data_IF_595097999789
#
_entry.id   IF_595097999789
#
_cell.length_a   1.000
_cell.length_b   1.000
_cell.length_c   1.000
_cell.angle_alpha   90.00
_cell.angle_beta   90.00
_cell.angle_gamma   90.00
#
_symmetry.space_group_name_H-M   'P 1'
#
loop_
_entity.id
_entity.type
_entity.pdbx_description
1 polymer ?
#
# COMPACT_ATOMS: atom_id res chain seq x y z
N UNK A 1 6.85 10.09 20.96
CA UNK A 1 6.67 9.33 19.94
C UNK A 1 7.80 9.67 19.32
N UNK A 2 8.68 8.53 18.90
CA UNK A 2 10.16 8.84 18.21
C UNK A 2 9.79 9.80 16.91
N UNK A 3 10.77 10.83 16.75
CA UNK A 3 10.41 10.89 15.51
C UNK A 3 10.64 10.67 14.14
N UNK A 4 9.36 10.08 13.47
CA UNK A 4 9.30 9.43 11.94
C UNK A 4 10.10 10.24 10.99
N UNK A 5 10.10 9.37 10.44
CA UNK A 5 11.65 9.58 9.23
C UNK A 5 11.22 10.52 8.77
N UNK A 6 11.88 11.41 8.14
CA UNK A 6 11.79 12.65 6.89
C UNK A 6 11.26 12.08 5.56
N UNK A 7 11.34 10.65 5.09
CA UNK A 7 11.16 9.69 4.14
C UNK A 7 9.67 8.76 4.24
N UNK A 8 8.73 9.24 3.61
CA UNK A 8 7.63 8.60 3.46
C UNK A 8 7.35 7.27 3.51
N UNK A 9 8.74 6.55 2.96
CA UNK A 9 8.97 5.18 2.72
C UNK A 9 8.85 4.55 4.05
N UNK A 10 9.55 5.29 5.26
CA UNK A 10 9.98 4.75 6.48
C UNK A 10 9.13 5.60 7.62
N UNK A 11 8.13 4.82 7.98
CA UNK A 11 7.24 5.14 8.83
C UNK A 11 6.90 4.42 10.19
N UNK A 12 7.94 3.51 10.23
CA UNK A 12 8.21 2.57 11.60
C UNK A 12 8.60 3.16 12.54
N UNK A 13 8.03 2.95 14.10
CA UNK A 13 8.37 3.98 15.13
C UNK A 13 9.08 3.04 15.50
N UNK A 14 10.79 2.91 15.99
CA UNK A 14 11.64 2.26 16.38
C UNK A 14 11.36 1.89 17.75
N UNK A 15 10.65 2.71 18.47
CA UNK A 15 10.82 2.66 20.19
C UNK A 15 9.26 1.63 20.05
N UNK A 16 8.78 1.33 19.11
CA UNK A 16 7.74 -0.41 19.42
C UNK A 16 8.31 -1.25 19.45
N UNK A 17 7.52 -2.31 19.43
CA UNK A 17 8.03 -3.60 18.83
C UNK A 17 7.78 -4.00 17.90
N UNK A 18 8.37 -4.54 16.96
CA UNK A 18 9.07 -4.73 15.13
C UNK A 18 8.06 -6.21 15.38
N UNK A 19 7.89 -7.14 16.26
CA UNK A 19 7.21 -8.22 16.51
C UNK A 19 5.70 -8.31 15.99
N UNK A 20 5.63 -6.86 16.49
CA UNK A 20 4.01 -6.42 16.59
C UNK A 20 3.40 -6.56 14.74
N UNK A 21 1.87 -7.77 14.72
CA UNK A 21 1.56 -7.27 14.00
C UNK A 21 1.44 -6.01 13.12
N UNK A 22 1.53 -6.00 11.51
CA UNK A 22 1.65 -4.73 10.89
C UNK A 22 0.14 -5.00 9.55
N UNK A 23 0.34 -6.10 8.90
CA UNK A 23 -0.15 -6.47 7.78
C UNK A 23 -0.96 -8.10 8.15
N UNK A 24 -2.03 -7.89 8.41
CA UNK A 24 -3.09 -9.37 7.54
C UNK A 24 -3.36 -9.60 6.21
N UNK A 25 -2.64 -10.28 5.72
CA UNK A 25 -3.02 -9.99 4.09
C UNK A 25 -3.88 -11.29 3.99
N UNK A 26 -5.34 -10.79 3.49
CA UNK A 26 -6.08 -12.22 3.25
C UNK A 26 -6.35 -11.79 1.66
N UNK A 27 -4.97 -11.78 0.55
CA UNK A 27 -5.22 -12.49 -1.00
C UNK A 27 -5.44 -13.75 -0.73
N UNK A 28 -4.98 -14.91 -0.03
CA UNK A 28 -5.38 -16.43 0.18
C UNK A 28 -6.73 -16.04 1.88
N UNK A 29 -7.86 -16.20 1.95
CA UNK A 29 -8.88 -16.03 2.37
C UNK A 29 -8.37 -16.75 3.50
N UNK A 30 -8.33 -18.22 2.99
CA UNK A 30 -8.57 -19.29 4.09
C UNK A 30 -7.17 -19.33 4.39
N UNK A 31 -6.19 -18.81 3.67
CA UNK A 31 -4.84 -18.87 4.36
C UNK A 31 -4.02 -17.60 4.96
N UNK A 32 -4.58 -16.36 5.51
CA UNK A 32 -3.99 -14.86 5.60
C UNK A 32 -2.37 -15.07 5.91
N UNK A 33 -1.78 -14.39 5.08
CA UNK A 33 -0.28 -13.86 5.37
C UNK A 33 -0.17 -12.86 6.14
N UNK A 34 0.70 -13.48 7.55
CA UNK A 34 0.93 -12.27 8.54
C UNK A 34 1.99 -11.59 8.32
N UNK A 35 2.03 -10.22 8.55
CA UNK A 35 3.52 -9.55 8.81
C UNK A 35 3.39 -8.75 9.65
N UNK A 36 4.79 -9.09 10.52
CA UNK A 36 4.90 -7.91 11.11
C UNK A 36 5.81 -6.75 10.94
N UNK A 37 5.44 -5.10 11.74
CA UNK A 37 6.23 -4.13 11.43
C UNK A 37 7.25 -4.34 10.98
N UNK A 38 8.59 -5.24 11.96
CA UNK A 38 9.74 -5.59 11.03
C UNK A 38 10.09 -5.92 9.94
N UNK A 39 9.21 -7.13 9.27
CA UNK A 39 9.00 -7.86 8.48
C UNK A 39 8.30 -7.09 7.38
N UNK A 40 7.99 -5.93 7.31
CA UNK A 40 7.34 -4.94 6.54
C UNK A 40 8.57 -3.93 5.96
N UNK A 41 9.16 -3.86 7.22
CA UNK A 41 10.35 -2.91 7.50
C UNK A 41 11.81 -3.40 6.80
N UNK A 42 12.07 -4.56 6.69
CA UNK A 42 12.99 -5.61 6.14
C UNK A 42 12.87 -5.61 4.75
N UNK A 43 11.48 -6.00 4.30
CA UNK A 43 11.32 -6.31 3.25
C UNK A 43 11.08 -5.10 2.21
N UNK A 44 10.49 -3.95 2.82
CA UNK A 44 10.97 -2.63 1.76
C UNK A 44 12.36 -2.32 1.63
N UNK A 45 12.76 -2.10 2.74
CA UNK A 45 14.50 -1.94 2.56
C UNK A 45 15.49 -3.18 1.81
N UNK A 46 14.69 -4.76 1.36
CA UNK A 46 15.10 -5.27 0.60
C UNK A 46 14.31 -4.97 -0.69
N UNK A 47 14.09 -4.67 -0.98
CA UNK A 47 13.24 -3.56 -2.06
C UNK A 47 13.50 -2.15 -2.76
N UNK A 48 14.01 -1.71 -1.66
CA UNK A 48 14.92 -0.22 -2.03
C UNK A 48 16.15 -0.90 -2.21
N UNK A 49 16.73 -1.72 -2.30
CA UNK A 49 18.25 -2.05 -2.72
C UNK A 49 18.12 -2.98 -3.56
N UNK A 50 17.30 -3.95 -4.09
CA UNK A 50 16.96 -4.45 -5.30
C UNK A 50 16.87 -3.35 -6.53
N UNK A 51 15.70 -2.30 -6.19
CA UNK A 51 15.31 -1.19 -7.20
C UNK A 51 16.84 -0.85 -7.64
N UNK A 52 17.39 -0.41 -6.52
CA UNK A 52 18.75 0.72 -7.05
C UNK A 52 19.87 -0.84 -7.61
N UNK A 53 19.64 -1.92 -7.49
CA UNK A 53 20.92 -3.13 -7.63
C UNK A 53 20.51 -3.00 -9.26
N UNK A 54 19.33 -2.71 -10.00
CA UNK A 54 18.89 -2.96 -11.22
C UNK A 54 18.80 -1.68 -11.84
N UNK A 55 19.97 -0.96 -11.09
CA UNK A 55 19.95 0.17 -11.77
C UNK A 55 19.41 1.72 -11.84
N UNK A 56 17.61 1.34 -11.41
CA UNK A 56 16.85 2.69 -11.13
C UNK A 56 18.04 3.85 -9.85
N UNK A 57 17.80 4.92 -10.63
CA UNK A 57 18.29 6.07 -9.74
C UNK A 57 17.32 6.97 -9.30
N UNK A 58 17.45 8.11 -8.01
CA UNK A 58 16.37 8.54 -7.56
C UNK A 58 15.67 9.79 -8.14
N UNK A 59 14.25 9.83 -8.35
CA UNK A 59 13.51 10.50 -9.21
C UNK A 59 12.69 9.78 -10.22
N UNK A 60 13.53 8.73 -10.27
CA UNK A 60 13.09 7.51 -11.49
C UNK A 60 11.41 7.16 -11.09
N UNK A 61 10.41 6.79 -11.80
CA UNK A 61 9.20 6.37 -11.53
C UNK A 61 9.13 5.25 -12.02
N UNK A 62 8.67 4.01 -10.29
CA UNK A 62 8.19 2.54 -10.30
C UNK A 62 6.62 2.35 -10.27
N UNK A 63 6.14 1.77 -11.52
CA UNK A 63 4.68 1.43 -11.34
C UNK A 63 4.47 0.62 -10.21
N UNK A 64 3.15 0.63 -9.58
CA UNK A 64 2.56 -0.89 -8.89
C UNK A 64 1.30 -0.87 -9.71
N UNK A 65 1.38 -2.21 -10.12
CA UNK A 65 -0.03 -2.65 -10.92
C UNK A 65 -0.92 -3.85 -10.73
N UNK A 66 -1.12 -3.77 -9.81
CA UNK A 66 -1.97 -4.54 -9.04
C UNK A 66 -3.05 -4.83 -7.70
N UNK A 67 -3.67 -5.64 -7.37
CA UNK A 67 -4.64 -5.87 -6.10
C UNK A 67 -4.23 -5.53 -5.01
N UNK A 68 -4.53 -5.13 -4.03
CA UNK A 68 -4.40 -4.77 -2.79
C UNK A 68 -3.79 -6.31 -2.28
N UNK A 69 -2.44 -5.89 -2.09
CA UNK A 69 -1.43 -7.41 -1.26
C UNK A 69 -0.49 -6.69 -0.26
N UNK A 70 0.15 -7.48 0.39
CA UNK A 70 1.07 -6.93 1.20
C UNK A 70 2.84 -6.99 0.15
N UNK A 71 3.25 -7.05 -0.26
CA UNK A 71 3.90 -6.70 -1.79
C UNK A 71 3.77 -5.60 -2.56
N UNK A 72 2.43 -5.34 -3.25
CA UNK A 72 1.91 -3.91 -2.82
C UNK A 72 2.71 -2.60 -2.23
N UNK A 73 2.44 -2.83 -0.51
CA UNK A 73 3.25 -2.08 0.34
C UNK A 73 4.57 -1.91 0.48
N UNK A 74 4.86 -3.39 -0.02
CA UNK A 74 6.33 -3.22 0.49
C UNK A 74 7.27 -2.53 -0.84
N UNK A 75 6.50 -2.98 -2.17
CA UNK A 75 6.78 -2.31 -3.30
C UNK A 75 6.65 -0.68 -3.13
N UNK A 76 5.98 -0.31 -2.65
CA UNK A 76 5.56 1.46 -2.29
C UNK A 76 6.17 2.17 -1.17
N UNK A 77 6.49 1.33 0.03
CA UNK A 77 7.42 2.29 0.62
C UNK A 77 8.75 1.66 0.18
N UNK A 78 9.14 0.39 -0.52
CA UNK A 78 10.84 0.27 -0.95
C UNK A 78 11.06 1.36 -1.85
N UNK A 79 10.60 1.59 -3.12
CA UNK A 79 10.48 2.67 -3.61
C UNK A 79 10.46 4.04 -2.81
N UNK A 80 9.87 4.38 -2.17
CA UNK A 80 9.92 5.86 -1.93
C UNK A 80 11.65 6.03 -1.02
N UNK A 81 12.08 4.91 -0.37
CA UNK A 81 12.96 4.78 0.68
C UNK A 81 14.62 5.38 -0.29
N UNK A 82 14.53 4.39 -1.57
CA UNK A 82 15.78 4.45 -2.72
C UNK A 82 15.43 5.97 -3.02
N UNK A 83 14.55 6.72 -3.15
CA UNK A 83 14.21 8.44 -3.55
C UNK A 83 13.67 7.87 -4.62
N UNK A 84 13.15 7.14 -5.16
CA UNK A 84 12.73 6.37 -6.40
C UNK A 84 10.55 7.04 -6.17
N UNK A 85 9.94 7.61 -7.50
CA UNK A 85 8.34 7.74 -7.19
C UNK A 85 7.72 6.97 -7.79
N UNK A 86 7.02 6.24 -6.58
CA UNK A 86 6.20 5.36 -6.64
C UNK A 86 4.91 5.75 -7.25
N UNK A 87 4.73 4.96 -8.32
CA UNK A 87 3.03 5.36 -9.37
C UNK A 87 2.54 4.10 -9.32
N UNK A 88 1.46 4.29 -8.36
CA UNK A 88 0.59 3.45 -7.78
C UNK A 88 -0.78 3.64 -9.10
N UNK A 89 -1.09 2.68 -10.00
CA UNK A 89 -1.94 2.58 -11.13
C UNK A 89 -3.06 1.72 -10.97
N UNK A 90 -3.91 2.12 -11.13
CA UNK A 90 -5.48 1.85 -11.19
C UNK A 90 -5.79 1.49 -12.43
N UNK A 91 -5.79 -0.45 -11.65
CA UNK A 91 -5.42 -1.51 -12.62
C UNK A 91 -7.05 -2.08 -13.20
N UNK A 92 -8.01 -0.89 -12.61
CA UNK A 92 -9.62 -1.14 -13.37
C UNK A 92 -9.68 -0.18 -15.06
N UNK A 93 -8.80 0.64 -14.69
CA UNK A 93 -8.75 1.55 -16.35
C UNK A 93 -8.70 0.99 -17.67
N UNK A 94 -9.38 1.09 -18.37
CA UNK A 94 -8.90 0.64 -19.89
C UNK A 94 -7.84 0.55 -20.20
N UNK A 95 -6.77 -0.69 -20.80
CA UNK A 95 -5.56 -0.90 -21.44
C UNK A 95 -4.81 0.32 -22.10
N UNK A 96 -5.50 1.31 -22.68
CA UNK A 96 -4.85 2.34 -23.35
C UNK A 96 -5.02 3.64 -22.78
N UNK A 97 -5.57 3.39 -21.19
CA UNK A 97 -5.45 4.08 -19.77
C UNK A 97 -4.54 4.15 -19.30
N UNK A 98 -4.22 2.57 -18.91
CA UNK A 98 -3.12 2.16 -18.49
C UNK A 98 -1.37 2.75 -19.25
N UNK A 99 -1.91 2.48 -20.43
CA UNK A 99 -0.90 2.24 -21.05
C UNK A 99 -0.24 4.40 -21.68
N UNK A 100 -1.40 4.70 -21.17
CA UNK A 100 -1.19 6.51 -21.05
C UNK A 100 -0.45 6.53 -20.15
N UNK A 101 -0.83 6.12 -18.89
CA UNK A 101 -0.15 7.15 -17.53
C UNK A 101 1.33 5.89 -17.23
N UNK A 102 1.44 5.05 -17.39
CA UNK A 102 2.61 4.20 -17.87
C UNK A 102 3.55 4.93 -18.26
N UNK A 103 3.57 5.55 -19.94
CA UNK A 103 4.12 6.47 -20.53
C UNK A 103 4.51 8.16 -19.84
N UNK A 104 3.32 8.53 -19.53
CA UNK A 104 3.15 9.84 -19.04
C UNK A 104 3.66 9.98 -17.62
N UNK A 105 3.81 9.12 -16.94
CA UNK A 105 4.55 9.15 -15.81
C UNK A 105 6.09 8.32 -15.85
N UNK A 106 7.00 7.93 -17.37
CA UNK A 106 8.29 7.52 -17.65
C UNK A 106 8.93 6.84 -16.90
N UNK A 107 7.93 5.85 -16.86
CA UNK A 107 7.91 4.74 -15.62
C UNK A 107 9.55 3.89 -16.27
N UNK A 108 10.39 3.10 -15.11
CA UNK A 108 11.36 2.59 -15.47
C UNK A 108 11.34 0.92 -15.30
N UNK A 109 9.96 0.96 -14.27
CA UNK A 109 10.04 -0.74 -13.81
C UNK A 109 8.63 -0.82 -13.36
N UNK A 110 7.95 -1.74 -13.51
CA UNK A 110 6.49 -2.01 -13.19
C UNK A 110 6.27 -3.45 -12.49
N UNK A 111 6.06 -3.03 -11.11
CA UNK A 111 5.31 -4.11 -10.43
C UNK A 111 3.93 -4.70 -10.58
N UNK A 112 3.66 -5.87 -10.91
CA UNK A 112 2.38 -6.62 -11.24
C UNK A 112 1.93 -7.46 -10.43
N UNK A 113 0.84 -8.25 -10.51
CA UNK A 113 0.42 -9.20 -9.88
C UNK A 113 0.64 -10.42 -11.56
N UNK A 114 0.28 -11.63 -11.28
CA UNK A 114 0.02 -12.19 -12.49
C UNK A 114 -0.97 -12.16 -13.17
N UNK A 115 -2.03 -11.94 -12.89
CA UNK A 115 -3.70 -11.10 -13.48
C UNK A 115 -3.26 -10.45 -13.96
N UNK A 116 -2.73 -9.38 -13.51
CA UNK A 116 -2.63 -7.98 -14.41
C UNK A 116 -1.47 -7.84 -15.06
N UNK A 117 -0.49 -9.16 -15.25
CA UNK A 117 0.83 -9.00 -15.91
C UNK A 117 0.85 -8.77 -17.42
N UNK A 118 -0.52 -9.47 -18.15
CA UNK A 118 -0.82 -8.66 -19.26
C UNK A 118 -0.73 -7.28 -19.85
N UNK A 119 -1.31 -6.67 -19.04
CA UNK A 119 -1.66 -4.68 -18.96
C UNK A 119 -0.41 -4.10 -18.53
N UNK A 120 0.63 -5.13 -18.78
CA UNK A 120 2.07 -4.21 -18.78
C UNK A 120 2.67 -4.13 -20.51
N UNK A 121 2.72 -2.57 -20.49
CA UNK A 121 3.04 -2.80 -21.78
C UNK A 121 4.49 -3.78 -22.65
N UNK A 122 4.76 -4.45 -23.72
CA UNK A 122 5.93 -5.05 -23.98
C UNK A 122 6.71 -4.05 -24.25
N UNK A 123 8.30 -4.45 -23.37
CA UNK A 123 9.33 -3.94 -23.40
C UNK A 123 9.46 -2.97 -22.42
N UNK A 124 8.94 -2.98 -21.55
CA UNK A 124 8.89 -2.07 -20.24
C UNK A 124 9.32 -3.40 -19.35
N UNK A 125 10.47 -3.13 -18.37
CA UNK A 125 10.67 -3.62 -17.34
C UNK A 125 9.81 -4.25 -16.16
N UNK A 126 9.62 -5.42 -15.80
CA UNK A 126 8.47 -5.59 -15.16
C UNK A 126 8.88 -7.06 -14.07
N UNK A 127 8.69 -6.35 -12.70
CA UNK A 127 8.67 -7.65 -11.46
C UNK A 127 7.22 -8.05 -11.37
N UNK A 128 6.96 -9.00 -11.22
CA UNK A 128 5.96 -9.87 -10.60
C UNK A 128 5.67 -10.82 -9.44
N UNK A 129 4.74 -10.19 -8.50
CA UNK A 129 4.47 -10.91 -7.45
C UNK A 129 4.29 -12.59 -7.09
N UNK A 130 3.89 -12.83 -8.29
CA UNK A 130 3.31 -14.42 -8.08
C UNK A 130 4.51 -15.29 -9.17
N UNK A 131 5.65 -14.85 -10.08
CA UNK A 131 6.53 -15.28 -10.16
C UNK A 131 7.72 -15.97 -9.51
N UNK A 132 8.30 -17.19 -9.89
CA UNK A 132 9.30 -17.85 -9.42
C UNK A 132 10.28 -17.97 -9.85
N UNK A 133 10.72 -16.93 -11.21
CA UNK A 133 11.65 -16.81 -11.64
C UNK A 133 12.24 -15.73 -11.66
N UNK A 134 13.28 -15.01 -12.37
CA UNK A 134 14.01 -14.26 -12.62
C UNK A 134 13.38 -12.65 -12.51
N UNK A 135 12.21 -12.81 -13.00
CA UNK A 135 10.95 -11.61 -13.19
C UNK A 135 10.32 -11.45 -11.70
N UNK A 136 10.34 -12.77 -10.99
CA UNK A 136 9.92 -12.73 -9.52
C UNK A 136 10.31 -11.69 -8.57
N UNK A 137 9.05 -11.28 -7.67
CA UNK A 137 9.48 -10.16 -6.46
C UNK A 137 10.49 -11.00 -5.61
N UNK A 138 10.53 -12.06 -5.03
CA UNK A 138 11.86 -12.29 -4.21
C UNK A 138 12.83 -12.55 -5.27
N UNK A 139 13.16 -12.89 -6.45
CA UNK A 139 14.10 -12.49 -7.08
C UNK A 139 14.99 -10.93 -7.47
N UNK A 140 13.95 -10.54 -6.95
CA UNK A 140 14.16 -8.28 -6.66
C UNK A 140 14.96 -8.76 -5.42
N UNK A 141 14.21 -8.78 -4.68
CA UNK A 141 14.47 -8.67 -2.92
C UNK A 141 16.39 -8.94 -2.53
N UNK A 142 16.81 -7.91 -2.51
CA UNK A 142 18.51 -7.89 -1.72
C UNK A 142 18.11 -8.08 -0.24
N UNK A 143 18.19 -8.18 0.25
CA UNK A 143 18.59 -8.34 1.85
C UNK A 143 18.95 -7.63 2.53
N UNK A 144 18.62 -7.19 3.56
CA UNK A 144 20.00 -6.48 4.67
C UNK A 144 19.36 -5.15 5.03
N UNK A 145 20.20 -4.67 5.53
CA UNK A 145 19.78 -3.08 5.84
C UNK A 145 19.86 -1.80 4.99
N UNK A 146 19.19 -1.00 5.03
CA UNK A 146 19.44 0.39 4.06
C UNK A 146 18.85 1.17 5.07
N UNK A 147 19.56 2.63 4.97
CA UNK A 147 19.16 3.81 5.54
C UNK A 147 18.40 4.81 4.19
N UNK A 148 17.08 4.95 4.09
CA UNK A 148 16.12 5.32 3.67
C UNK A 148 16.90 7.17 3.09
N UNK A 149 17.04 7.12 2.13
CA UNK A 149 17.41 8.36 1.41
C UNK A 149 16.57 10.10 2.70
N UNK A 150 17.61 11.30 2.65
CA UNK A 150 16.59 12.19 2.79
C UNK A 150 16.17 13.04 2.04
N UNK A 151 14.77 13.27 1.49
CA UNK A 151 14.31 13.51 0.33
C UNK A 151 14.63 15.43 0.71
N UNK A 152 14.72 16.26 -0.24
CA UNK A 152 14.89 17.29 -0.88
C UNK A 152 13.39 18.07 0.06
N UNK A 153 13.69 19.05 -0.06
CA UNK A 153 12.37 20.20 0.33
C UNK A 153 11.10 19.74 -1.06
N UNK A 154 10.14 19.66 -1.08
CA UNK A 154 9.05 19.15 -1.88
C UNK A 154 9.45 17.98 -2.95
N UNK A 155 10.54 17.29 -2.54
CA UNK A 155 10.94 16.33 -3.18
C UNK A 155 9.42 15.15 -3.39
N UNK A 156 9.28 14.52 -4.93
CA UNK A 156 8.42 13.93 -5.33
C UNK A 156 8.83 12.27 -4.77
N UNK A 157 7.38 11.94 -3.67
CA UNK A 157 7.35 10.44 -3.44
C UNK A 157 6.81 9.43 -4.30
N UNK A 158 5.33 10.09 -4.92
CA UNK A 158 4.66 9.48 -5.70
C UNK A 158 3.56 10.42 -6.45
N UNK A 159 3.63 9.66 -7.59
CA UNK A 159 2.24 10.05 -8.38
C UNK A 159 1.17 9.32 -8.27
N UNK A 160 0.29 9.94 -8.27
CA UNK A 160 -1.11 9.49 -8.13
C UNK A 160 -1.99 10.13 -9.47
N UNK A 161 -2.39 9.24 -10.30
CA UNK A 161 -3.10 9.41 -11.48
C UNK A 161 -4.51 9.98 -11.15
N UNK A 162 -5.88 10.68 -11.39
CA UNK A 162 -7.42 10.77 -10.84
C UNK A 162 -7.84 10.88 -12.83
N UNK A 163 -9.09 10.79 -12.46
CA UNK A 163 -9.66 11.07 -13.90
C UNK A 163 -9.95 12.36 -14.01
N UNK A 164 -9.02 12.74 -15.11
CA UNK A 164 -8.86 14.41 -15.16
C UNK A 164 -10.63 14.68 -16.33
N UNK A 165 -11.05 15.94 -15.66
CA UNK A 165 -12.06 16.43 -16.78
C UNK A 165 -12.11 16.67 -18.05
N UNK A 166 -11.14 16.02 -18.45
CA UNK A 166 -11.10 16.29 -20.12
C UNK A 166 -10.49 15.20 -20.80
N UNK A 167 -11.00 13.80 -19.75
CA UNK A 167 -11.38 12.07 -20.46
C UNK A 167 -9.66 11.84 -20.32
N UNK A 168 -8.77 12.59 -19.79
CA UNK A 168 -7.81 12.17 -19.49
C UNK A 168 -7.06 12.07 -18.27
N UNK A 169 -6.85 10.92 -17.94
CA UNK A 169 -6.22 11.47 -15.99
C UNK A 169 -5.31 11.78 -16.45
N UNK A 170 -4.87 12.54 -14.88
CA UNK A 170 -3.89 13.51 -14.67
C UNK A 170 -2.72 12.96 -13.63
N UNK A 171 -1.73 12.91 -13.86
CA UNK A 171 -1.10 12.75 -12.71
C UNK A 171 -0.15 13.98 -11.97
N UNK A 172 -0.95 13.44 -10.17
CA UNK A 172 -0.75 14.80 -9.37
C UNK A 172 0.50 14.38 -8.54
N UNK A 173 1.55 14.55 -8.70
CA UNK A 173 3.18 14.84 -8.22
C UNK A 173 2.54 14.81 -6.44
N UNK A 174 3.23 14.19 -5.57
CA UNK A 174 2.91 14.54 -3.84
C UNK A 174 3.89 14.22 -4.01
N UNK A 175 4.62 14.95 -2.55
CA UNK A 175 5.76 14.98 -2.35
C UNK A 175 5.98 14.30 -0.27
N UNK A 176 7.12 13.64 -0.50
CA UNK A 176 7.63 13.00 0.81
C UNK A 176 7.15 13.98 2.31
N UNK A 177 7.39 15.46 2.17
CA UNK A 177 6.91 16.41 3.48
C UNK A 177 5.43 16.34 2.97
N UNK A 178 4.62 17.26 2.65
CA UNK A 178 3.32 17.48 2.15
C UNK A 178 2.11 15.98 3.08
N UNK A 179 3.09 15.00 2.41
CA UNK A 179 2.08 13.48 3.04
C UNK A 179 2.90 12.89 4.40
N UNK A 180 3.68 13.42 4.99
CA UNK A 180 4.53 13.32 6.11
C UNK A 180 3.45 14.28 6.78
N UNK A 181 3.27 15.73 6.45
CA UNK A 181 2.38 16.15 7.61
C UNK A 181 0.99 15.37 7.63
N UNK A 182 0.23 15.10 6.57
CA UNK A 182 -0.97 14.66 6.22
C UNK A 182 -1.04 13.38 7.14
N UNK A 183 0.10 12.51 7.57
CA UNK A 183 0.16 11.51 8.09
C UNK A 183 0.25 11.98 9.83
N UNK A 184 0.93 12.40 10.19
CA UNK A 184 1.66 13.26 11.72
C UNK A 184 0.06 14.08 11.95
N UNK A 185 -0.65 14.78 11.08
CA UNK A 185 -2.00 15.54 11.33
C UNK A 185 -3.05 14.61 11.81
N UNK A 186 -2.85 13.38 11.18
CA UNK A 186 -4.27 12.07 11.26
C UNK A 186 -3.72 11.30 13.02
N UNK A 187 -2.65 11.19 12.98
CA UNK A 187 -2.15 10.31 14.10
C UNK A 187 -1.73 11.09 15.38
N UNK A 188 -1.21 12.36 15.22
CA UNK A 188 -0.81 13.38 16.55
C UNK A 188 -2.44 13.76 17.50
N UNK A 189 -1.90 13.94 18.88
CA UNK A 189 -3.59 13.87 19.38
C UNK A 189 -3.98 12.37 19.23
N UNK A 190 -4.30 11.75 18.85
CA UNK A 190 -4.38 10.47 18.74
C UNK A 190 -4.31 9.12 20.57
N UNK A 191 -5.30 8.96 21.31
CA UNK A 191 -5.02 8.01 21.92
C UNK A 191 -3.48 6.79 21.33
N UNK A 192 -3.38 6.15 22.11
CA UNK A 192 -2.25 4.84 21.73
C UNK A 192 -3.37 3.84 20.15
N UNK A 193 -2.68 3.68 19.40
CA UNK A 193 -3.56 2.79 18.28
C UNK A 193 -2.77 1.94 18.09
N UNK A 194 -1.53 1.37 19.13
CA UNK A 194 -0.81 -0.03 18.68
C UNK A 194 -1.68 -1.08 18.56
N UNK A 195 -2.79 -1.25 19.18
CA UNK A 195 -3.74 -2.42 20.18
C UNK A 195 -4.93 -2.53 18.57
N UNK A 196 -4.84 -1.13 18.30
CA UNK A 196 -5.83 -1.36 16.86
C UNK A 196 -5.75 -2.29 15.77
N UNK A 197 -6.86 -2.61 15.37
CA UNK A 197 -7.10 -3.00 14.06
C UNK A 197 -8.12 -2.76 12.99
N UNK A 198 -7.09 -1.89 11.60
CA UNK A 198 -7.82 -1.32 10.94
C UNK A 198 -8.33 -2.22 9.46
N UNK A 199 -9.60 -2.26 8.81
CA UNK A 199 -9.76 -2.88 7.59
C UNK A 199 -9.49 -2.31 6.16
N UNK A 200 -8.93 -2.48 5.22
CA UNK A 200 -8.47 -1.78 4.23
C UNK A 200 -8.92 -2.64 2.91
N UNK A 201 -10.21 -2.24 2.69
CA UNK A 201 -10.95 -2.49 1.55
C UNK A 201 -10.91 -1.88 0.23
N UNK A 202 -10.61 -0.55 0.48
CA UNK A 202 -10.20 0.28 -0.46
C UNK A 202 -9.05 -0.17 -1.29
N UNK A 203 -9.31 0.58 -2.74
CA UNK A 203 -7.70 -0.01 -3.54
C UNK A 203 -6.45 0.68 -2.95
N UNK A 204 -5.61 0.44 -3.03
CA UNK A 204 -3.95 0.64 -2.95
C UNK A 204 -4.00 1.35 -4.05
N UNK A 205 -4.56 1.33 -5.16
CA UNK A 205 -3.91 2.62 -5.99
C UNK A 205 -4.49 3.64 -6.46
N UNK A 206 -5.81 4.18 -5.04
CA UNK A 206 -6.30 5.15 -4.70
C UNK A 206 -5.94 6.11 -3.22
N UNK A 207 -5.74 7.28 -3.23
CA UNK A 207 -5.65 7.57 -2.09
C UNK A 207 -6.26 7.66 -0.88
N UNK A 208 -7.58 6.93 -0.86
CA UNK A 208 -8.50 6.32 0.10
C UNK A 208 -7.22 5.28 1.36
N UNK A 209 -6.77 4.50 0.14
CA UNK A 209 -6.50 3.16 0.57
C UNK A 209 -4.91 3.20 1.29
N UNK A 210 -4.18 3.94 0.37
CA UNK A 210 -3.26 4.15 0.81
C UNK A 210 -2.81 5.15 1.69
N UNK A 211 -3.69 6.42 1.62
CA UNK A 211 -3.81 7.40 2.97
C UNK A 211 -4.12 6.65 4.49
N UNK A 212 -5.16 5.91 4.48
CA UNK A 212 -5.12 4.91 5.20
C UNK A 212 -3.98 3.35 6.20
N UNK A 213 -3.41 3.02 5.09
CA UNK A 213 -2.10 2.36 5.24
C UNK A 213 -1.06 2.91 6.01
N UNK A 214 -0.79 4.28 5.15
CA UNK A 214 0.24 5.02 5.73
C UNK A 214 -0.01 5.49 7.51
N UNK A 215 -1.41 5.91 7.73
CA UNK A 215 -1.82 6.06 8.75
C UNK A 215 -1.57 5.38 10.11
N UNK A 216 -1.71 3.83 9.76
CA UNK A 216 -1.93 2.65 10.51
C UNK A 216 -0.67 2.52 10.51
N UNK A 217 0.23 2.12 9.90
CA UNK A 217 1.83 1.82 10.09
C UNK A 217 2.14 3.06 11.07
N UNK A 218 1.88 4.25 10.19
CA UNK A 218 2.69 5.40 11.66
C UNK A 218 1.88 5.21 12.84
N UNK A 219 0.66 4.76 13.27
CA UNK A 219 0.64 4.70 14.33
C UNK A 219 1.00 3.28 14.79
N UNK A 220 2.05 2.66 14.47
CA UNK A 220 1.80 1.66 14.89
C UNK A 220 1.13 0.21 14.89
N UNK A 221 -0.11 0.11 14.14
CA UNK A 221 -1.77 -0.47 14.26
C UNK A 221 -1.34 -1.24 13.42
N UNK A 222 -2.53 -2.48 13.53
CA UNK A 222 -2.32 -3.61 12.08
C UNK A 222 -3.57 -3.35 11.39
N UNK A 223 -3.44 -3.67 10.34
CA UNK A 223 -4.34 -3.71 9.28
C UNK A 223 -4.47 -5.03 8.47
N UNK A 224 -5.95 -5.28 8.51
CA UNK A 224 -6.40 -6.15 7.70
C UNK A 224 -7.02 -5.72 6.52
N UNK A 225 -5.58 -6.73 5.61
CA UNK A 225 -5.85 -5.69 3.84
C UNK A 225 -6.90 -7.25 3.67
N UNK A 226 -7.39 -6.54 2.80
CA UNK A 226 -8.45 -7.58 1.48
C UNK A 226 -7.98 -7.06 0.32
N UNK A 227 -7.78 -7.77 -0.63
CA UNK A 227 -7.74 -8.10 -2.19
C UNK A 227 -8.66 -7.28 -2.86
N UNK A 228 -9.58 -6.77 -2.77
CA UNK A 228 -10.65 -5.81 -3.15
C UNK A 228 -12.13 -5.90 -1.86
N UNK A 229 -12.55 -4.72 -2.32
CA UNK A 229 -14.24 -4.65 -1.50
C UNK A 229 -15.08 -5.97 -2.07
N UNK A 230 -15.22 -7.18 -1.00
CA UNK A 230 -16.61 -7.62 -1.44
C UNK A 230 -17.39 -7.69 0.52
N UNK A 231 -18.74 -7.46 0.00
CA UNK A 231 -19.44 -7.22 1.53
C UNK A 231 -19.35 -8.13 2.25
N UNK A 232 -19.49 -9.15 2.22
CA UNK A 232 -19.41 -10.35 2.85
C UNK A 232 -18.23 -10.49 3.61
N UNK A 233 -17.08 -10.72 2.66
CA UNK A 233 -15.87 -10.66 2.88
C UNK A 233 -15.64 -9.77 4.30
N UNK A 234 -15.85 -8.47 4.00
CA UNK A 234 -15.35 -7.23 4.65
C UNK A 234 -16.18 -7.36 6.27
N UNK A 235 -17.13 -8.09 6.33
CA UNK A 235 -17.87 -8.40 7.60
C UNK A 235 -17.21 -9.58 8.57
N UNK A 236 -17.30 -10.98 7.47
CA UNK A 236 -16.66 -11.97 7.95
C UNK A 236 -15.36 -11.62 8.49
N UNK A 237 -14.16 -10.36 8.13
CA UNK A 237 -13.53 -9.91 8.55
C UNK A 237 -13.18 -9.51 9.99
N UNK A 238 -14.04 -8.81 9.95
CA UNK A 238 -14.39 -8.13 11.24
C UNK A 238 -14.31 -9.14 12.45
N UNK A 239 -15.32 -9.97 12.55
CA UNK A 239 -15.12 -10.89 12.97
C UNK A 239 -14.04 -11.62 13.52
N UNK A 240 -13.54 -12.44 12.30
CA UNK A 240 -12.50 -12.88 12.30
C UNK A 240 -11.25 -12.42 13.07
N UNK A 241 -11.16 -11.37 12.39
CA UNK A 241 -9.29 -10.91 12.50
C UNK A 241 -9.83 -9.50 13.80
N UNK A 242 -11.12 -9.53 14.68
CA UNK A 242 -11.47 -8.47 15.49
C UNK A 242 -10.90 -7.26 15.19
N UNK A 243 -11.57 -6.93 13.97
CA UNK A 243 -11.29 -5.38 13.29
C UNK A 243 -12.21 -4.54 14.86
N UNK A 244 -11.15 -3.63 14.45
CA UNK A 244 -11.69 -2.59 15.51
C UNK A 244 -11.86 -1.00 14.83
N UNK A 245 -11.31 -0.59 13.78
CA UNK A 245 -11.73 0.83 13.00
C UNK A 245 -11.95 -0.01 11.67
N UNK A 246 -12.91 0.67 11.47
CA UNK A 246 -13.30 0.10 10.08
C UNK A 246 -13.14 1.44 9.07
N UNK A 247 -12.92 0.99 8.04
CA UNK A 247 -12.78 1.91 6.70
C UNK A 247 -13.70 1.97 5.67
N UNK A 248 -14.39 2.98 5.36
CA UNK A 248 -14.88 2.57 4.40
C UNK A 248 -15.36 4.28 3.66
N UNK A 249 -16.22 3.81 2.45
CA UNK A 249 -17.02 5.18 1.52
C UNK A 249 -18.71 4.93 2.03
N UNK A 250 -19.19 5.86 1.72
CA UNK A 250 -20.82 5.48 2.02
C UNK A 250 -21.33 4.36 0.89
N UNK A 251 -21.16 4.60 0.20
CA UNK A 251 -21.23 3.26 -0.78
C UNK A 251 -20.97 1.85 -0.40
N UNK A 252 -19.51 1.43 0.41
CA UNK A 252 -19.51 0.24 1.11
C UNK A 252 -20.65 -0.28 2.03
N UNK A 253 -20.45 0.92 2.73
CA UNK A 253 -21.55 1.13 4.01
C UNK A 253 -23.28 0.72 3.42
N UNK A 254 -23.37 1.20 2.50
CA UNK A 254 -24.53 0.88 1.84
C UNK A 254 -24.72 -0.64 1.56
N UNK A 255 -23.60 -1.15 1.03
CA UNK A 255 -23.62 -2.85 0.01
C UNK A 255 -23.25 -3.57 1.23
N UNK A 256 -22.73 -3.20 2.87
CA UNK A 256 -22.86 -3.96 3.89
C UNK A 256 -23.96 -4.22 4.48
N UNK A 257 -25.16 -3.48 4.21
CA UNK A 257 -25.92 -3.11 5.21
C UNK A 257 -27.32 -4.13 4.24
N UNK A 258 -26.66 -3.96 3.25
CA UNK A 258 -27.60 -5.17 1.96
C UNK A 258 -27.22 -6.76 2.56
N UNK A 259 -26.05 -7.44 3.90
CA UNK A 259 -25.70 -8.51 3.81
C UNK A 259 -26.65 -8.63 5.71
N UNK A 260 -27.59 -8.90 6.03
CA UNK A 260 -27.95 -8.67 7.25
C UNK A 260 -28.09 -10.29 7.96
N UNK A 261 -28.06 -11.34 7.13
CA UNK A 261 -28.09 -12.51 7.75
C UNK A 261 -26.31 -12.69 7.53
N UNK A 262 -24.95 -12.05 7.24
CA UNK A 262 -23.62 -11.79 7.11
C UNK A 262 -23.52 -11.32 8.86
N UNK A 263 -24.55 -9.90 9.26
CA UNK A 263 -24.00 -9.10 9.80
C UNK A 263 -24.64 -9.96 11.14
N UNK A 264 -25.47 -11.02 11.27
CA UNK A 264 -26.16 -11.28 12.29
C UNK A 264 -25.15 -12.53 12.52
N UNK A 265 -24.97 -12.84 12.16
CA UNK A 265 -23.64 -14.02 12.43
C UNK A 265 -22.20 -13.73 13.10
N UNK A 266 -21.98 -12.75 12.52
CA UNK A 266 -20.66 -12.31 12.70
C UNK A 266 -20.43 -11.31 13.98
N UNK A 267 -19.47 -12.13 15.24
CA UNK A 267 -19.26 -10.52 16.10
C UNK A 267 -18.75 -9.58 16.00
N UNK A 268 -19.72 -8.57 16.22
CA UNK A 268 -18.96 -7.12 15.38
C UNK A 268 -18.55 -6.20 16.81
N UNK A 269 -18.44 -6.89 18.29
CA UNK A 269 -18.12 -6.46 19.74
C UNK A 269 -16.72 -5.70 19.18
N UNK A 270 -16.03 -5.60 18.51
CA UNK A 270 -14.61 -5.41 18.24
C UNK A 270 -14.53 -4.56 18.07
N UNK A 271 -15.42 -3.72 17.23
CA UNK A 271 -15.48 -2.00 16.53
C UNK A 271 -16.16 -1.00 17.61
N UNK A 272 -15.20 -0.25 17.64
CA UNK A 272 -15.02 1.12 17.96
C UNK A 272 -14.94 2.52 17.10
N UNK A 273 -15.24 2.38 16.17
CA UNK A 273 -15.23 3.55 15.10
C UNK A 273 -15.32 2.85 13.71
N UNK A 274 -16.28 3.68 12.87
CA UNK A 274 -16.84 3.78 11.38
C UNK A 274 -15.73 4.82 10.71
#
# INVERSE_FOLDING_TARGET
MTRLSDNLGDLLDRSRPAESTAVIDCLDWEHPREYSHGEIHQLANACARGLLARGLRRGDAVAVLAANRAEFLIAYFGTMRAGLVSVPVNHKFPRDTIDFVLRDSSVKLVFCDGERRALVPSGLPLVDFDSKGEDGFEALLSPGDFTAIHPEPRETAMVLYTSGSTGRPKGVPLSHDGHLWTVRSRVEGRQDMSRERFIVAAPLFHMNGLGTSKMVLAAHAAMVLLPQFDAKRYIEAIGRFRVSFLTSVPTMLALILREPETLARTDLSSVRAV
#
